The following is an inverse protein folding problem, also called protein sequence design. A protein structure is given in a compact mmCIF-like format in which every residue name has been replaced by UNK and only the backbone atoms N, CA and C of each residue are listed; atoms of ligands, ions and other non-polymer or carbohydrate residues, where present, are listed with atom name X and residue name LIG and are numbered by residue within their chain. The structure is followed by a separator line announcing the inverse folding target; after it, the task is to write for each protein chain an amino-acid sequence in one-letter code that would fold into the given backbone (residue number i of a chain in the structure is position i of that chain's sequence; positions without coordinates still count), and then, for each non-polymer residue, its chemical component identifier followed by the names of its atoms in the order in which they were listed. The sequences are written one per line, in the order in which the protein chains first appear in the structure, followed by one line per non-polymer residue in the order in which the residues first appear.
data_IF_925015069921
#
_entry.id   IF_925015069921
#
_cell.length_a   1.000
_cell.length_b   1.000
_cell.length_c   1.000
_cell.angle_alpha   90.00
_cell.angle_beta   90.00
_cell.angle_gamma   90.00
#
_symmetry.space_group_name_H-M   'P 1'
#
loop_
_entity.id
_entity.type
_entity.pdbx_description
1 polymer ?
#
# COMPACT_ATOMS: atom_id res chain seq x y z
N UNK A 1 -28.11 -32.29 -3.74
CA UNK A 1 -27.41 -32.21 -2.25
C UNK A 1 -25.67 -30.89 -3.01
N UNK A 2 -25.78 -30.27 -3.35
CA UNK A 2 -24.84 -29.60 -3.86
C UNK A 2 -24.99 -28.17 -3.75
N UNK A 3 -25.74 -27.36 -2.75
CA UNK A 3 -25.69 -26.11 -2.19
C UNK A 3 -25.01 -25.50 -1.34
N UNK A 4 -24.56 -26.75 -0.07
CA UNK A 4 -24.10 -26.95 1.17
C UNK A 4 -22.63 -26.56 1.24
N UNK A 5 -21.48 -26.98 0.34
CA UNK A 5 -20.47 -26.28 -0.06
C UNK A 5 -20.21 -24.79 -0.52
N UNK A 6 -20.85 -24.56 -2.03
CA UNK A 6 -21.20 -23.11 -2.31
C UNK A 6 -21.41 -22.41 -1.07
N UNK A 7 -22.70 -22.47 -0.32
CA UNK A 7 -23.16 -21.83 0.98
C UNK A 7 -21.70 -21.21 2.07
N UNK A 8 -21.04 -22.94 2.39
CA UNK A 8 -19.98 -22.98 3.44
C UNK A 8 -18.84 -22.08 2.85
N UNK A 9 -18.43 -22.11 1.82
CA UNK A 9 -16.70 -21.38 0.80
C UNK A 9 -17.73 -19.75 1.23
N UNK A 10 -18.88 -19.47 0.79
CA UNK A 10 -19.53 -18.15 0.47
C UNK A 10 -19.51 -17.41 1.96
N UNK A 11 -20.00 -18.12 3.31
CA UNK A 11 -19.89 -18.06 4.48
C UNK A 11 -18.88 -18.17 4.90
N UNK A 12 -18.06 -18.91 4.88
CA UNK A 12 -16.40 -18.80 5.12
C UNK A 12 -15.62 -17.12 4.79
N UNK A 13 -15.66 -17.18 3.15
CA UNK A 13 -15.24 -16.01 3.06
C UNK A 13 -16.09 -14.83 3.48
N UNK A 14 -17.28 -14.71 3.60
CA UNK A 14 -17.52 -13.58 4.45
C UNK A 14 -17.64 -13.04 5.80
N UNK A 15 -16.63 -14.15 6.71
CA UNK A 15 -16.32 -13.76 7.90
C UNK A 15 -14.69 -13.59 8.09
N UNK A 16 -14.09 -14.08 6.23
CA UNK A 16 -12.80 -13.07 6.36
C UNK A 16 -12.37 -11.81 5.97
N UNK A 17 -13.49 -11.01 5.20
CA UNK A 17 -13.31 -9.80 4.90
C UNK A 17 -14.41 -8.80 5.82
N UNK A 18 -13.77 -7.80 6.26
CA UNK A 18 -14.39 -6.85 7.03
C UNK A 18 -15.85 -6.69 5.73
N UNK A 19 -16.83 -5.79 6.30
CA UNK A 19 -18.03 -5.43 5.82
C UNK A 19 -17.28 -4.73 4.61
N UNK A 20 -18.54 -4.37 3.72
CA UNK A 20 -18.40 -3.61 2.81
C UNK A 20 -18.06 -2.28 3.03
N UNK A 21 -17.32 -1.77 2.55
CA UNK A 21 -16.95 0.24 2.25
C UNK A 21 -17.81 0.90 1.84
N UNK A 22 -18.16 1.88 2.47
CA UNK A 22 -19.40 2.60 2.03
C UNK A 22 -18.74 3.71 1.19
N UNK A 23 -19.45 4.23 0.48
CA UNK A 23 -18.85 5.00 -0.89
C UNK A 23 -17.74 6.40 -0.15
N UNK A 24 -17.02 6.99 -0.74
CA UNK A 24 -16.09 7.65 -0.21
C UNK A 24 -16.96 8.98 -0.15
N UNK A 25 -16.90 9.41 1.28
CA UNK A 25 -17.49 10.69 1.08
C UNK A 25 -16.63 11.95 1.72
N UNK A 26 -16.77 12.80 1.10
CA UNK A 26 -15.92 14.21 1.44
C UNK A 26 -15.94 15.03 2.83
N UNK A 27 -17.52 15.10 3.54
CA UNK A 27 -17.64 14.83 4.38
C UNK A 27 -17.29 14.51 5.60
N UNK A 28 -16.87 13.17 5.63
CA UNK A 28 -16.40 12.46 6.51
C UNK A 28 -15.17 12.58 6.59
N UNK A 29 -15.01 12.60 8.10
CA UNK A 29 -12.97 12.33 8.16
C UNK A 29 -12.51 11.15 8.13
N UNK A 30 -11.62 11.31 7.53
CA UNK A 30 -10.76 9.82 6.75
C UNK A 30 -9.36 9.49 7.84
N UNK A 31 -9.67 8.34 7.86
CA UNK A 31 -8.92 7.71 9.42
C UNK A 31 -8.34 6.57 8.20
N UNK A 32 -6.59 6.85 8.13
CA UNK A 32 -6.01 5.63 7.91
C UNK A 32 -4.93 4.97 8.87
N UNK A 33 -5.57 3.61 8.95
CA UNK A 33 -5.09 3.20 9.54
C UNK A 33 -3.94 1.77 8.64
N UNK A 34 -2.50 2.17 9.14
CA UNK A 34 -1.30 2.07 8.78
C UNK A 34 -0.78 0.69 9.36
N UNK A 35 -1.16 0.22 10.26
CA UNK A 35 -0.76 -1.02 11.04
C UNK A 35 -1.53 -2.45 10.61
N UNK A 36 -0.45 -3.36 10.44
CA UNK A 36 -1.45 -4.51 10.39
C UNK A 36 -1.64 -5.91 11.37
N UNK A 37 -0.97 -4.84 13.08
CA UNK A 37 -1.24 -5.85 14.78
C UNK A 37 -2.29 -5.59 14.71
N UNK A 38 -2.62 -6.42 15.65
CA UNK A 38 -3.87 -6.59 17.10
C UNK A 38 -4.30 -5.03 17.41
N UNK A 39 -3.52 -4.44 17.44
CA UNK A 39 -3.99 -2.79 17.96
C UNK A 39 -5.05 -2.37 16.65
N UNK A 40 -4.21 -2.29 15.18
CA UNK A 40 -4.80 -1.60 14.33
C UNK A 40 -6.39 -2.50 13.98
N UNK A 41 -6.33 -4.00 13.91
CA UNK A 41 -7.49 -4.90 13.71
C UNK A 41 -8.37 -4.50 14.74
N UNK A 42 -7.94 -4.27 15.76
CA UNK A 42 -9.13 -4.21 17.39
C UNK A 42 -9.25 -2.45 16.98
N UNK A 43 -8.64 -1.52 16.71
CA UNK A 43 -9.23 -0.22 16.61
C UNK A 43 -10.33 -0.08 15.17
N UNK A 44 -9.87 -0.62 14.58
CA UNK A 44 -10.87 -0.79 13.09
C UNK A 44 -12.55 -1.89 13.84
N UNK A 45 -12.46 -2.62 14.23
CA UNK A 45 -13.41 -3.14 15.02
C UNK A 45 -14.60 -2.62 15.69
N UNK A 46 -13.27 -1.36 16.28
CA UNK A 46 -14.45 -0.79 16.94
C UNK A 46 -15.00 0.50 16.12
N UNK A 47 -14.49 0.72 15.00
CA UNK A 47 -14.72 2.07 14.42
C UNK A 47 -15.68 2.21 13.68
N UNK A 48 -16.97 2.70 13.48
CA UNK A 48 -17.75 3.41 13.09
C UNK A 48 -17.85 3.58 11.34
N UNK A 49 -18.11 2.61 10.36
CA UNK A 49 -17.48 2.79 9.13
C UNK A 49 -18.98 3.81 8.70
N UNK A 50 -19.98 4.62 9.55
CA UNK A 50 -21.03 5.38 9.03
C UNK A 50 -20.70 6.75 9.31
N UNK A 51 -19.42 6.99 10.53
CA UNK A 51 -18.78 8.71 11.05
C UNK A 51 -17.49 8.72 10.34
N UNK A 52 -16.91 7.60 9.73
CA UNK A 52 -15.61 7.61 8.97
C UNK A 52 -15.08 7.26 7.33
N UNK A 53 -14.34 7.96 6.46
CA UNK A 53 -14.01 6.99 6.35
C UNK A 53 -12.41 6.06 6.10
N UNK A 54 -12.90 4.80 6.22
CA UNK A 54 -11.67 4.01 6.71
C UNK A 54 -10.95 3.34 5.32
N UNK A 55 -9.94 3.61 5.53
CA UNK A 55 -9.25 2.96 4.52
C UNK A 55 -7.89 2.19 4.12
N UNK A 56 -8.43 0.94 4.92
CA UNK A 56 -7.55 -0.25 5.14
C UNK A 56 -7.23 -1.35 4.14
N UNK A 57 -8.87 -1.60 3.23
CA UNK A 57 -8.62 -2.50 2.39
C UNK A 57 -7.69 -1.92 0.47
N UNK A 58 -7.68 -1.05 0.49
CA UNK A 58 -7.58 -0.58 -0.84
C UNK A 58 -6.31 -1.76 -1.40
N UNK A 59 -5.50 -2.10 -0.46
CA UNK A 59 -4.56 -3.43 -0.91
C UNK A 59 -5.29 -4.42 -1.51
N UNK A 60 -6.18 -4.97 -0.75
CA UNK A 60 -7.31 -6.19 -0.66
C UNK A 60 -8.06 -5.93 -1.73
N UNK A 61 -8.51 -5.35 -2.36
CA UNK A 61 -9.56 -4.56 -3.02
C UNK A 61 -8.77 -4.62 -4.60
N UNK A 62 -7.26 -3.94 -4.67
CA UNK A 62 -6.66 -4.22 -5.61
C UNK A 62 -6.66 -5.97 -5.75
N UNK A 63 -6.33 -6.75 -4.84
CA UNK A 63 -6.25 -8.24 -5.08
C UNK A 63 -7.55 -8.64 -5.58
N UNK A 64 -8.48 -8.44 -5.08
CA UNK A 64 -9.57 -9.01 -5.63
C UNK A 64 -9.99 -8.77 -6.91
N UNK A 65 -10.24 -7.01 -7.32
CA UNK A 65 -10.37 -7.27 -8.47
C UNK A 65 -9.03 -7.74 -9.49
N UNK A 66 -7.77 -7.74 -8.62
CA UNK A 66 -7.31 -8.02 -9.87
C UNK A 66 -7.33 -9.96 -10.47
N UNK A 67 -8.57 -10.73 -9.58
CA UNK A 67 -8.63 -12.00 -9.70
C UNK A 67 -9.77 -12.27 -10.56
N UNK A 68 -10.31 -11.40 -10.78
CA UNK A 68 -11.92 -11.30 -12.05
C UNK A 68 -11.68 -11.51 -12.71
N UNK A 69 -12.23 -12.51 -13.67
CA UNK A 69 -12.16 -12.96 -15.35
C UNK A 69 -12.08 -12.21 -15.87
N UNK A 70 -11.68 -12.37 -16.95
CA UNK A 70 -11.62 -11.41 -18.27
C UNK A 70 -10.85 -10.04 -18.14
N UNK A 71 -9.95 -9.65 -17.07
CA UNK A 71 -9.16 -8.71 -16.66
C UNK A 71 -7.86 -8.94 -17.73
N UNK A 72 -7.29 -8.06 -18.40
CA UNK A 72 -6.56 -7.95 -19.15
C UNK A 72 -4.88 -7.63 -18.42
N UNK A 73 -3.70 -8.25 -18.81
CA UNK A 73 -2.75 -8.41 -17.52
C UNK A 73 -1.91 -7.11 -17.94
N UNK A 74 -2.47 -6.00 -18.61
CA UNK A 74 -2.01 -4.78 -18.19
C UNK A 74 -2.82 -4.01 -16.81
N UNK A 75 -3.90 -4.34 -16.95
CA UNK A 75 -4.58 -4.51 -15.81
C UNK A 75 -4.58 -4.72 -14.42
N UNK A 76 -4.25 -5.81 -14.16
CA UNK A 76 -3.51 -6.81 -13.36
C UNK A 76 -2.36 -6.13 -13.09
N UNK A 77 -1.17 -5.82 -13.65
CA UNK A 77 0.29 -5.24 -13.64
C UNK A 77 -0.22 -3.76 -13.06
N UNK A 78 -0.91 -3.22 -13.21
CA UNK A 78 -1.77 -1.89 -12.79
C UNK A 78 -1.98 -1.89 -11.66
N UNK A 79 -2.77 -2.81 -10.85
CA UNK A 79 -3.63 -3.12 -9.38
C UNK A 79 -2.57 -3.72 -8.59
N UNK A 80 -1.41 -4.57 -9.17
CA UNK A 80 -0.61 -5.01 -8.44
C UNK A 80 0.67 -4.39 -8.61
N UNK A 81 0.70 -3.17 -8.69
CA UNK A 81 2.01 -2.41 -8.50
C UNK A 81 1.43 -1.38 -7.03
N UNK A 82 1.97 -1.33 -6.15
CA UNK A 82 1.86 -0.52 -5.31
C UNK A 82 3.27 0.39 -5.32
N UNK A 83 2.91 1.94 -4.95
CA UNK A 83 4.22 2.66 -4.87
C UNK A 83 4.23 3.41 -3.50
N UNK A 84 4.96 2.98 -2.59
CA UNK A 84 5.38 3.63 -1.43
C UNK A 84 6.48 5.05 -1.34
N UNK A 85 5.64 5.97 -0.86
CA UNK A 85 6.32 7.21 -0.98
C UNK A 85 6.92 7.56 0.63
N UNK A 86 8.27 8.19 0.42
CA UNK A 86 9.10 8.13 1.77
C UNK A 86 9.36 6.86 2.15
N UNK A 87 11.35 7.11 2.01
CA UNK A 87 12.56 6.09 2.57
C UNK A 87 12.83 6.69 3.74
N UNK A 88 11.83 7.01 4.69
CA UNK A 88 12.61 7.14 6.13
C UNK A 88 11.50 5.55 6.79
N UNK A 89 11.90 5.50 8.43
CA UNK A 89 11.54 3.95 8.72
C UNK A 89 10.28 3.44 8.85
N UNK A 90 9.05 4.34 8.76
CA UNK A 90 8.09 4.29 8.65
C UNK A 90 7.85 3.31 6.86
N UNK A 91 8.19 4.37 5.89
CA UNK A 91 7.74 3.75 4.48
C UNK A 91 8.88 2.50 4.39
N UNK A 92 10.49 2.59 4.88
CA UNK A 92 10.67 1.16 4.90
C UNK A 92 10.02 -0.07 5.62
N UNK A 93 9.59 -0.14 6.52
CA UNK A 93 8.79 -1.22 7.53
C UNK A 93 7.82 -1.49 6.49
N UNK A 94 6.65 -0.26 6.36
CA UNK A 94 5.91 -0.69 5.63
C UNK A 94 5.82 -1.60 3.91
N UNK A 95 6.98 -1.55 3.67
CA UNK A 95 7.44 -2.14 2.02
C UNK A 95 7.97 -3.06 2.69
N UNK A 96 8.68 -3.18 3.50
CA UNK A 96 8.96 -4.73 3.94
C UNK A 96 8.14 -5.93 4.37
N UNK A 97 7.05 -5.39 5.23
CA UNK A 97 5.38 -6.18 5.65
C UNK A 97 5.13 -6.19 4.73
N UNK A 98 4.70 -5.04 3.84
CA UNK A 98 4.04 -5.65 2.44
C UNK A 98 4.59 -6.83 1.60
N UNK A 99 5.78 -6.91 1.32
CA UNK A 99 6.41 -7.98 0.79
C UNK A 99 6.85 -9.26 1.51
N UNK A 100 6.49 -9.20 2.73
CA UNK A 100 6.62 -11.09 3.77
C UNK A 100 5.20 -11.13 3.71
N UNK A 101 4.14 -9.75 3.93
CA UNK A 101 2.83 -10.55 3.80
C UNK A 101 2.12 -11.15 2.09
N UNK A 102 2.82 -10.46 1.14
CA UNK A 102 2.65 -11.17 -0.13
C UNK A 102 3.34 -12.39 -0.04
N UNK A 103 4.46 -12.39 0.08
CA UNK A 103 4.87 -13.94 -0.01
C UNK A 103 4.59 -14.74 1.22
N UNK A 104 4.25 -14.92 1.86
CA UNK A 104 3.72 -15.87 2.64
C UNK A 104 2.39 -15.95 2.72
N UNK A 105 0.75 -15.15 2.54
CA UNK A 105 -0.24 -14.93 2.43
C UNK A 105 -0.92 -15.12 0.82
N UNK A 106 -0.37 -14.16 -0.29
CA UNK A 106 -0.62 -14.23 -1.27
C UNK A 106 -0.58 -15.48 -1.93
N UNK A 107 0.46 -16.42 -1.87
CA UNK A 107 0.60 -17.48 -2.53
C UNK A 107 -0.43 -18.61 -2.08
N UNK A 108 -1.22 -18.81 -0.58
CA UNK A 108 -1.86 -19.32 -0.13
C UNK A 108 -3.41 -19.24 -0.54
N UNK A 109 -3.50 -17.82 -0.88
CA UNK A 109 -5.20 -17.37 -1.41
C UNK A 109 -5.17 -17.41 -2.70
N UNK A 110 -4.19 -16.47 -3.15
CA UNK A 110 -4.37 -16.55 -4.86
C UNK A 110 -3.44 -17.03 -5.45
N UNK A 111 -2.86 -17.73 -5.45
CA UNK A 111 -1.65 -18.69 -6.02
C UNK A 111 -1.55 -17.93 -7.72
N UNK A 112 -1.91 -17.77 -8.49
CA UNK A 112 -2.23 -17.19 -9.67
C UNK A 112 -1.91 -15.58 -10.06
N UNK A 113 -1.86 -14.53 -8.84
CA UNK A 113 -1.34 -13.41 -8.79
C UNK A 113 -0.06 -13.29 -7.62
N UNK A 114 0.46 -14.99 -7.07
CA UNK A 114 1.42 -14.62 -6.73
C UNK A 114 2.49 -14.66 -7.84
N UNK A 115 4.14 -13.29 -6.88
CA UNK A 115 5.05 -12.81 -7.79
C UNK A 115 4.49 -11.89 -9.23
N UNK A 116 3.06 -11.55 -9.27
CA UNK A 116 3.09 -10.12 -9.60
C UNK A 116 2.92 -9.21 -9.47
N UNK A 117 2.66 -8.99 -8.04
CA UNK A 117 3.10 -7.95 -7.29
C UNK A 117 4.18 -7.43 -6.89
N UNK A 118 4.28 -5.77 -7.22
CA UNK A 118 4.97 -5.32 -7.71
C UNK A 118 5.54 -3.96 -6.62
N UNK A 119 6.86 -4.27 -5.71
CA UNK A 119 6.73 -2.94 -4.69
C UNK A 119 7.73 -2.15 -5.44
N UNK A 120 7.15 -0.40 -5.30
CA UNK A 120 8.08 0.34 -5.65
C UNK A 120 8.38 1.61 -4.24
N UNK A 121 9.53 1.37 -3.52
CA UNK A 121 9.44 2.92 -2.92
C UNK A 121 10.13 4.40 -3.47
N UNK A 122 9.86 5.09 -2.80
CA UNK A 122 10.00 6.28 -3.97
C UNK A 122 10.52 7.09 -2.50
N UNK A 123 11.98 7.87 -2.60
CA UNK A 123 12.49 8.83 -2.05
C UNK A 123 13.21 9.66 -2.25
N UNK A 124 12.94 10.89 -2.16
CA UNK A 124 13.77 12.07 -2.79
C UNK A 124 14.73 12.52 -2.62
N UNK A 125 15.42 11.94 -1.19
CA UNK A 125 16.82 12.22 -1.18
C UNK A 125 17.71 11.13 -1.47
N UNK A 126 18.89 11.19 -1.60
CA UNK A 126 19.90 10.20 -2.33
C UNK A 126 19.97 8.78 -1.63
N UNK A 127 19.43 8.73 -0.37
CA UNK A 127 19.37 7.17 0.17
C UNK A 127 18.06 6.85 1.34
N UNK A 128 17.52 5.58 1.41
CA UNK A 128 16.35 5.48 2.33
C UNK A 128 17.35 5.40 3.53
N UNK A 129 16.51 5.66 4.79
CA UNK A 129 17.28 5.81 6.24
C UNK A 129 18.33 7.21 6.17
N UNK A 130 18.07 8.30 5.69
CA UNK A 130 19.11 8.89 6.33
C UNK A 130 19.54 9.10 7.34
N UNK A 131 18.81 9.00 8.62
CA UNK A 131 19.55 9.30 9.94
C UNK A 131 20.13 7.94 10.28
N UNK A 132 20.57 6.77 9.80
CA UNK A 132 21.51 5.80 9.81
C UNK A 132 22.71 5.65 9.27
N UNK A 133 23.37 4.99 9.41
CA UNK A 133 24.75 4.67 8.66
C UNK A 133 24.98 4.46 7.80
N UNK A 134 26.03 4.69 6.98
CA UNK A 134 26.40 4.11 5.52
C UNK A 134 25.80 2.35 5.67
N UNK A 135 26.37 2.06 6.38
CA UNK A 135 26.22 0.46 6.31
C UNK A 135 24.91 -0.16 6.85
N UNK A 136 23.91 0.78 7.15
CA UNK A 136 22.50 0.16 7.34
C UNK A 136 21.93 0.40 6.01
N UNK A 137 22.39 1.76 5.40
CA UNK A 137 21.39 2.27 4.60
C UNK A 137 22.01 1.37 3.53
N UNK A 138 23.20 0.50 3.17
CA UNK A 138 23.62 -0.45 2.25
C UNK A 138 22.74 -1.75 2.28
N UNK A 139 22.99 -2.21 3.37
CA UNK A 139 22.24 -3.51 3.93
C UNK A 139 20.88 -3.85 3.92
N UNK A 140 20.08 -2.16 3.82
CA UNK A 140 18.50 -1.96 3.59
C UNK A 140 18.19 -1.99 1.81
N UNK A 141 19.35 -1.67 0.93
CA UNK A 141 19.48 -1.67 0.21
C UNK A 141 19.97 -2.73 -0.58
N UNK A 142 20.23 -3.55 -0.17
CA UNK A 142 20.73 -4.85 -0.88
C UNK A 142 19.54 -6.08 -0.39
N UNK A 143 18.44 -5.69 1.00
CA UNK A 143 17.85 -6.36 1.54
C UNK A 143 16.62 -6.07 0.40
N UNK A 144 16.35 -5.14 0.34
CA UNK A 144 15.02 -4.98 -0.78
C UNK A 144 15.11 -5.32 -2.08
N UNK A 145 16.52 -5.08 -2.68
CA UNK A 145 16.77 -5.99 -3.81
C UNK A 145 16.57 -7.29 -4.13
N UNK A 146 16.98 -8.18 -2.88
CA UNK A 146 16.86 -9.68 -2.93
C UNK A 146 15.45 -9.64 -2.53
N UNK A 147 14.46 -9.35 -2.22
CA UNK A 147 13.00 -8.67 -1.99
C UNK A 147 12.47 -8.57 -3.39
N UNK A 148 13.11 -7.58 -4.48
CA UNK A 148 12.39 -7.15 -5.75
C UNK A 148 11.67 -6.16 -5.31
N UNK A 149 11.50 -5.23 -4.18
CA UNK A 149 11.28 -4.17 -4.37
C UNK A 149 12.30 -3.34 -4.42
N UNK A 150 11.26 -2.36 -5.58
CA UNK A 150 12.50 -1.34 -6.02
C UNK A 150 12.21 -0.05 -5.33
N UNK A 151 13.43 0.14 -4.86
CA UNK A 151 13.95 1.53 -4.27
C UNK A 151 14.16 2.71 -5.44
N UNK A 152 13.59 3.49 -5.47
CA UNK A 152 13.67 4.99 -6.40
C UNK A 152 14.01 5.76 -5.64
N UNK A 153 15.72 6.33 -5.44
CA UNK A 153 16.05 7.16 -4.47
C UNK A 153 16.50 8.87 -5.15
N UNK A 154 16.74 9.47 -5.05
CA UNK A 154 16.50 10.61 -5.65
C UNK A 154 15.74 11.36 -6.61
N UNK A 155 14.18 10.86 -5.81
CA UNK A 155 13.39 10.71 -6.58
C UNK A 155 12.08 11.38 -6.23
N UNK A 156 11.30 12.34 -6.92
CA UNK A 156 9.85 12.77 -6.29
C UNK A 156 8.92 12.92 -6.65
N UNK A 157 7.86 12.57 -6.08
CA UNK A 157 6.62 12.77 -6.53
C UNK A 157 6.37 14.27 -6.34
N UNK A 158 5.31 13.97 -7.68
CA UNK A 158 4.96 15.43 -8.04
C UNK A 158 3.64 15.64 -8.21
N UNK A 159 3.19 14.99 -8.67
CA UNK A 159 1.46 14.14 -8.61
C UNK A 159 1.25 12.85 -8.51
N UNK A 160 0.01 12.95 -8.03
CA UNK A 160 -0.54 11.51 -7.47
C UNK A 160 -1.62 11.85 -8.85
N UNK A 161 -2.01 10.64 -9.27
CA UNK A 161 -3.73 11.45 -10.15
C UNK A 161 -4.13 9.60 -9.72
N UNK A 162 -5.56 9.31 -10.32
CA UNK A 162 -6.42 8.54 -9.75
C UNK A 162 -5.69 7.03 -10.02
N UNK A 163 -5.60 6.69 -11.28
CA UNK A 163 -4.32 5.48 -11.79
C UNK A 163 -3.07 5.56 -11.60
N UNK A 164 -2.15 6.37 -11.69
CA UNK A 164 -0.58 6.35 -11.64
C UNK A 164 -0.30 7.83 -10.66
N UNK A 165 1.05 7.31 -10.63
CA UNK A 165 2.30 8.64 -9.87
C UNK A 165 3.05 9.11 -10.95
N UNK A 166 3.45 10.46 -11.15
CA UNK A 166 4.54 11.23 -11.65
C UNK A 166 5.53 11.66 -10.67
N UNK A 167 6.49 11.04 -11.12
CA UNK A 167 7.44 11.11 -10.50
C UNK A 167 8.65 12.29 -11.39
N UNK A 168 9.13 12.79 -10.33
CA UNK A 168 10.14 13.57 -11.22
C UNK A 168 11.85 12.40 -11.25
N UNK A 169 12.68 12.36 -11.97
CA UNK A 169 13.83 11.34 -11.99
C UNK A 169 14.68 11.85 -11.45
N UNK A 170 16.09 11.40 -11.68
CA UNK A 170 17.21 12.28 -11.00
C UNK A 170 17.70 13.40 -11.86
N UNK A 171 17.46 12.78 -13.38
CA UNK A 171 17.99 13.49 -14.47
C UNK A 171 17.13 14.40 -14.64
N UNK A 172 15.89 14.81 -14.34
CA UNK A 172 14.67 15.99 -14.00
C UNK A 172 13.75 15.61 -15.03
N UNK A 173 13.80 14.10 -15.67
CA UNK A 173 12.96 13.37 -16.52
C UNK A 173 11.91 13.62 -16.20
N UNK A 174 10.26 13.04 -16.45
CA UNK A 174 9.35 12.95 -15.47
C UNK A 174 8.69 11.50 -16.18
N UNK A 175 8.67 10.91 -15.32
CA UNK A 175 8.10 9.46 -15.53
C UNK A 175 7.32 9.46 -14.50
N UNK A 176 6.11 8.67 -15.60
CA UNK A 176 4.59 8.83 -14.95
C UNK A 176 4.51 6.48 -14.45
N UNK A 177 4.33 6.30 -13.70
CA UNK A 177 4.30 4.98 -12.98
C UNK A 177 2.66 4.82 -12.52
N UNK A 178 2.53 3.64 -13.25
CA UNK A 178 0.96 2.91 -13.22
C UNK A 178 1.17 1.78 -12.33
N UNK A 179 -0.05 2.49 -10.61
CA UNK A 179 -0.40 1.78 -9.86
C UNK A 179 -1.68 1.66 -8.90
N UNK A 180 -1.89 0.63 -8.69
CA UNK A 180 -2.94 0.18 -7.80
C UNK A 180 -3.37 0.72 -6.86
N UNK A 181 -2.59 0.88 -5.71
CA UNK A 181 -2.02 1.70 -4.46
C UNK A 181 -0.97 2.35 -4.30
N UNK A 182 -1.27 4.01 -3.34
CA UNK A 182 -0.06 4.58 -3.53
C UNK A 182 -0.26 4.86 -1.94
N UNK A 183 1.05 4.54 -0.94
CA UNK A 183 0.92 4.57 0.37
C UNK A 183 1.29 5.99 0.29
N UNK A 184 1.79 7.06 1.38
CA UNK A 184 2.15 8.23 1.45
C UNK A 184 2.81 8.31 2.94
N UNK A 185 3.92 7.81 3.22
CA UNK A 185 4.88 7.77 4.62
C UNK A 185 5.72 9.13 4.52
N UNK A 186 5.68 10.38 3.61
CA UNK A 186 6.49 11.38 3.87
C UNK A 186 5.99 12.52 4.32
N UNK A 187 6.97 13.36 4.95
CA UNK A 187 6.27 14.93 5.31
C UNK A 187 5.56 14.79 6.24
N UNK A 188 5.83 15.53 7.74
CA UNK A 188 4.85 16.23 8.48
C UNK A 188 5.20 17.50 8.54
N UNK A 189 3.66 18.15 8.69
CA UNK A 189 3.19 19.23 9.08
C UNK A 189 2.69 19.70 9.98
N UNK A 190 2.93 20.30 11.11
CA UNK A 190 2.37 20.81 12.29
C UNK A 190 0.90 21.31 12.10
N UNK A 191 0.55 21.01 13.35
CA UNK A 191 -0.97 21.61 13.40
C UNK A 191 -1.18 23.22 12.81
N UNK A 192 -2.06 23.75 12.50
CA UNK A 192 -2.15 25.30 12.63
C UNK A 192 -1.98 25.94 14.15
N UNK A 193 -2.60 25.19 14.46
CA UNK A 193 -1.99 26.15 16.15
C UNK A 193 -0.63 26.08 16.36
N UNK A 194 0.26 25.21 15.87
CA UNK A 194 1.26 24.93 16.01
C UNK A 194 1.82 26.10 15.40
N UNK A 195 1.74 26.11 13.94
CA UNK A 195 2.20 27.19 13.35
C UNK A 195 1.83 28.66 13.80
N UNK A 196 0.77 28.90 13.58
CA UNK A 196 -0.15 30.38 14.60
C UNK A 196 0.81 30.77 15.83
N UNK A 197 1.83 29.75 16.56
CA UNK A 197 2.29 29.99 17.62
C UNK A 197 3.90 30.51 18.02
N UNK A 198 4.25 30.09 16.14
CA UNK A 198 5.93 30.33 15.95
C UNK A 198 5.85 31.56 14.94
#
# INVERSE_FOLDING_TARGET
MFGGAAGFYFLTQRNRTPGAQTPFNPEKKTVVVLGSGWGATSLLSMLDTKEYNVMQHGFIDCLETATFPGQSPEEVDHLLHMVVVGGGPTGVELSGELHDFLEDNLKSWYPELAGKVKITLVEALPSVLPMFSKQLILYTESTFKESKIDILTKTMVKEVKERSVILQMPNKSIKEVSCGLVVWAAGNKGCKIAQDLM
#
